data_IF_768257905997
#
_entry.id   IF_768257905997
#
_cell.length_a   1.000
_cell.length_b   1.000
_cell.length_c   1.000
_cell.angle_alpha   90.00
_cell.angle_beta   90.00
_cell.angle_gamma   90.00
#
_symmetry.space_group_name_H-M   'P 1'
#
loop_
_entity.id
_entity.type
_entity.pdbx_description
1 polymer ?
#
# COMPACT_ATOMS: atom_id res chain seq x y z
N UNK A 1 -23.69 -7.58 -12.51
CA UNK A 1 -22.32 -6.66 -11.97
C UNK A 1 -22.21 -5.55 -11.07
N UNK A 2 -22.39 -5.78 -9.96
CA UNK A 2 -22.16 -4.91 -9.33
C UNK A 2 -21.24 -3.59 -8.96
N UNK A 3 -21.03 -2.24 -9.95
CA UNK A 3 -20.36 -1.45 -9.92
C UNK A 3 -19.62 -0.88 -8.54
N UNK A 4 -20.28 -1.05 -7.01
CA UNK A 4 -19.29 -1.46 -6.00
C UNK A 4 -17.88 -1.84 -6.19
N UNK A 5 -18.39 -3.32 -6.84
CA UNK A 5 -17.46 -4.59 -6.37
C UNK A 5 -16.31 -4.19 -7.84
N UNK A 6 -16.99 -3.59 -9.10
CA UNK A 6 -15.51 -3.09 -9.45
C UNK A 6 -15.17 -1.71 -9.25
N UNK A 7 -15.48 -0.91 -8.37
CA UNK A 7 -15.02 0.06 -7.85
C UNK A 7 -13.25 -0.05 -6.96
N UNK A 8 -13.81 -1.30 -6.19
CA UNK A 8 -13.01 -2.20 -5.38
C UNK A 8 -11.77 -2.00 -6.08
N UNK A 9 -12.23 -3.32 -6.91
CA UNK A 9 -10.88 -3.91 -7.81
C UNK A 9 -10.38 -2.69 -8.18
N UNK A 10 -10.91 -2.13 -8.91
CA UNK A 10 -10.37 -0.89 -10.12
C UNK A 10 -9.46 -0.08 -9.20
N UNK A 11 -9.70 0.37 -7.64
CA UNK A 11 -9.14 1.26 -6.89
C UNK A 11 -7.91 0.35 -6.41
N UNK A 12 -7.64 -1.28 -6.24
CA UNK A 12 -6.68 -1.58 -6.00
C UNK A 12 -5.94 -1.71 -6.95
N UNK A 13 -6.06 -1.90 -7.91
CA UNK A 13 -5.48 -2.11 -8.96
C UNK A 13 -4.44 -0.85 -9.63
N UNK A 14 -5.35 0.49 -9.18
CA UNK A 14 -5.09 2.02 -9.18
C UNK A 14 -3.46 2.30 -8.21
N UNK A 15 -3.94 2.16 -6.87
CA UNK A 15 -2.99 2.07 -6.05
C UNK A 15 -1.49 1.29 -6.44
N UNK A 16 -0.95 2.11 -7.43
CA UNK A 16 0.82 1.57 -7.63
C UNK A 16 1.77 2.42 -7.02
N UNK A 17 2.52 2.16 -6.39
CA UNK A 17 3.48 3.02 -6.05
C UNK A 17 4.51 4.06 -7.17
N UNK A 18 4.47 4.99 -7.21
CA UNK A 18 4.78 5.65 -8.22
C UNK A 18 6.41 6.41 -7.90
N UNK A 19 6.64 7.48 -8.91
CA UNK A 19 8.25 8.27 -8.65
C UNK A 19 7.60 8.91 -7.13
N UNK A 20 6.63 9.93 -6.78
CA UNK A 20 6.16 10.27 -6.05
C UNK A 20 5.21 9.72 -4.73
N UNK A 21 5.01 8.43 -4.98
CA UNK A 21 4.35 7.73 -3.97
C UNK A 21 3.37 7.20 -4.40
N UNK A 22 2.22 6.73 -3.41
CA UNK A 22 1.31 6.61 -4.15
C UNK A 22 -0.18 7.32 -4.29
N UNK A 23 -1.04 7.15 -5.47
CA UNK A 23 -1.99 8.20 -5.43
C UNK A 23 -2.70 8.65 -4.31
N UNK A 24 -3.17 10.20 -4.12
CA UNK A 24 -3.69 10.62 -3.03
C UNK A 24 -5.18 10.18 -3.29
N UNK A 25 -6.13 10.32 -2.27
CA UNK A 25 -7.49 10.03 -2.63
C UNK A 25 -8.09 10.37 -3.58
N UNK A 26 -7.75 11.68 -3.76
CA UNK A 26 -8.05 12.96 -5.42
C UNK A 26 -7.79 12.11 -6.78
N UNK A 27 -6.18 11.93 -6.70
CA UNK A 27 -5.32 11.42 -7.96
C UNK A 27 -6.40 9.82 -8.38
N UNK A 28 -6.69 9.71 -7.08
CA UNK A 28 -7.40 7.74 -7.01
C UNK A 28 -8.82 8.02 -7.41
N UNK A 29 -9.34 8.71 -6.95
CA UNK A 29 -10.65 8.70 -7.92
C UNK A 29 -10.85 9.62 -9.15
N UNK A 30 -9.87 10.07 -9.45
CA UNK A 30 -9.64 10.84 -10.99
C UNK A 30 -9.50 9.97 -11.67
N UNK A 31 -8.66 8.65 -11.57
CA UNK A 31 -8.12 7.93 -12.14
C UNK A 31 -9.31 6.99 -12.88
N UNK A 32 -10.28 6.93 -11.71
CA UNK A 32 -11.51 6.23 -12.02
C UNK A 32 -12.60 6.39 -12.47
N UNK A 33 -12.69 8.09 -12.98
CA UNK A 33 -13.63 8.98 -13.23
C UNK A 33 -14.40 8.83 -12.67
N UNK A 34 -14.51 9.61 -11.09
CA UNK A 34 -15.30 9.26 -10.07
C UNK A 34 -14.67 10.22 -9.00
N UNK A 35 -16.15 10.95 -8.58
CA UNK A 35 -15.42 12.16 -7.79
C UNK A 35 -14.68 11.59 -6.67
N UNK A 36 -13.97 12.12 -5.02
CA UNK A 36 -13.60 11.68 -4.20
C UNK A 36 -14.45 11.09 -3.32
N UNK A 37 -16.06 12.37 -3.28
CA UNK A 37 -16.93 11.48 -2.59
C UNK A 37 -17.39 10.40 -2.73
N UNK A 38 -17.74 10.00 -3.98
CA UNK A 38 -18.68 8.65 -4.69
C UNK A 38 -17.31 7.81 -4.10
N UNK A 39 -16.01 7.93 -4.84
CA UNK A 39 -15.08 6.61 -4.27
C UNK A 39 -15.54 6.52 -2.91
N UNK A 40 -15.06 7.27 -2.11
CA UNK A 40 -15.51 7.17 -0.26
C UNK A 40 -16.58 6.63 -0.26
N UNK A 41 -17.83 6.75 -0.90
CA UNK A 41 -19.18 5.93 -0.73
C UNK A 41 -19.04 4.54 -0.95
N UNK A 42 -18.48 4.74 -2.62
CA UNK A 42 -18.51 3.06 -2.31
C UNK A 42 -17.89 2.18 -2.04
N UNK A 43 -16.69 2.74 -1.51
CA UNK A 43 -15.88 1.30 -0.58
C UNK A 43 -16.27 1.87 0.88
N UNK A 44 -16.70 2.44 1.55
CA UNK A 44 -18.00 2.35 2.22
C UNK A 44 -18.62 1.32 2.49
N UNK A 45 -19.58 1.27 1.21
CA UNK A 45 -20.71 0.14 0.95
C UNK A 45 -20.13 -1.23 0.80
N UNK A 46 -18.45 -1.54 0.97
CA UNK A 46 -18.05 -2.43 0.48
C UNK A 46 -17.52 -2.86 1.97
N UNK A 47 -17.25 -1.51 2.62
CA UNK A 47 -16.75 -2.28 4.15
C UNK A 47 -15.11 -1.91 4.10
N UNK A 48 -14.59 -0.59 2.97
CA UNK A 48 -13.25 -0.15 3.02
C UNK A 48 -13.32 1.18 3.20
N UNK A 49 -12.33 1.33 3.49
CA UNK A 49 -11.69 3.12 3.62
C UNK A 49 -10.21 2.87 2.78
N UNK A 50 -10.16 4.25 2.18
CA UNK A 50 -8.76 4.59 1.01
C UNK A 50 -7.30 4.00 2.25
N UNK A 51 -7.53 4.55 3.17
CA UNK A 51 -6.57 4.19 4.36
C UNK A 51 -6.39 2.59 4.33
N UNK A 52 -7.27 2.09 4.59
CA UNK A 52 -7.23 0.37 4.32
C UNK A 52 -6.24 -0.46 3.18
N UNK A 53 -7.28 0.39 1.85
CA UNK A 53 -6.47 -0.30 0.81
C UNK A 53 -4.64 0.53 0.53
N UNK A 54 -4.57 1.66 0.55
CA UNK A 54 -3.51 2.18 1.02
C UNK A 54 -2.23 1.32 1.58
N UNK A 55 -3.06 1.26 3.00
CA UNK A 55 -1.79 -0.06 3.54
C UNK A 55 -2.23 -1.45 3.65
N UNK A 56 -3.00 -1.69 2.50
CA UNK A 56 -2.75 -3.26 1.64
C UNK A 56 -1.94 -3.15 0.83
N UNK A 57 -1.85 -2.19 0.22
CA UNK A 57 -0.26 -1.71 -0.72
C UNK A 57 0.73 -1.66 -0.37
N UNK A 58 0.91 -0.67 0.82
CA UNK A 58 2.24 -0.38 1.29
C UNK A 58 2.68 -1.68 1.62
N UNK A 59 1.62 -2.83 2.02
CA UNK A 59 2.62 -4.17 2.79
C UNK A 59 2.67 -4.66 1.67
N UNK A 60 1.57 -5.41 0.34
CA UNK A 60 2.07 -5.93 -1.01
C UNK A 60 3.65 -5.37 -1.30
N UNK A 61 3.50 -4.04 -1.26
CA UNK A 61 4.79 -3.69 -2.18
C UNK A 61 6.12 -3.90 -1.39
N UNK A 62 6.13 -3.65 0.19
CA UNK A 62 7.23 -3.65 0.51
C UNK A 62 7.52 -5.02 1.12
N UNK A 63 6.86 -6.24 0.51
CA UNK A 63 7.12 -7.59 1.28
C UNK A 63 7.75 -7.96 -0.35
N UNK A 64 7.54 -7.12 -1.69
CA UNK A 64 8.22 -7.49 -2.50
C UNK A 64 9.57 -6.55 -3.03
N UNK A 65 9.08 -5.46 -2.43
CA UNK A 65 10.52 -4.63 -2.31
C UNK A 65 11.74 -5.45 -1.40
N UNK A 66 11.59 -5.81 -0.20
CA UNK A 66 12.63 -6.42 0.50
C UNK A 66 13.06 -7.56 0.10
N UNK A 67 12.14 -8.47 -0.92
CA UNK A 67 13.10 -9.60 -1.80
C UNK A 67 14.18 -8.80 -2.33
N UNK A 68 14.42 -7.68 -3.03
CA UNK A 68 15.44 -7.45 -3.14
C UNK A 68 16.68 -6.72 -2.61
N UNK A 69 17.67 -7.50 -1.91
CA UNK A 69 18.97 -7.47 -1.38
C UNK A 69 19.65 -6.07 -1.62
N UNK A 70 19.70 -5.28 -2.76
CA UNK A 70 20.37 -4.19 -3.27
C UNK A 70 19.42 -3.06 -2.80
N UNK A 71 17.77 -3.03 -2.38
CA UNK A 71 17.47 -2.01 -2.13
C UNK A 71 17.56 -1.86 -0.14
N UNK A 72 18.00 -0.95 0.28
CA UNK A 72 17.98 -0.98 1.81
C UNK A 72 17.08 -0.59 2.06
N UNK A 73 16.75 -1.06 3.10
CA UNK A 73 15.82 -0.76 4.57
C UNK A 73 14.65 0.91 4.08
N UNK A 74 15.60 1.09 4.77
CA UNK A 74 15.03 2.83 4.94
C UNK A 74 14.71 3.04 3.80
N UNK A 75 15.47 3.23 2.41
CA UNK A 75 14.89 3.96 1.02
C UNK A 75 13.37 3.06 1.17
N UNK A 76 13.17 1.74 1.20
CA UNK A 76 11.91 1.47 1.22
C UNK A 76 11.14 2.22 1.96
N UNK A 77 11.06 2.34 2.97
CA UNK A 77 9.87 3.13 3.94
C UNK A 77 9.98 4.39 3.46
N UNK A 78 11.49 5.05 3.20
CA UNK A 78 10.71 6.05 2.50
C UNK A 78 9.78 5.87 1.16
N UNK A 79 10.09 5.20 -0.05
CA UNK A 79 9.60 4.87 -1.50
C UNK A 79 7.88 4.58 -0.70
N UNK A 80 7.80 3.94 0.34
CA UNK A 80 6.37 3.77 0.73
C UNK A 80 5.74 5.10 1.41
N UNK A 81 6.54 5.85 1.95
CA UNK A 81 5.65 7.14 2.36
C UNK A 81 6.13 6.82 4.01
N UNK A 82 6.72 6.95 4.74
CA UNK A 82 6.96 6.63 5.89
C UNK A 82 8.17 7.70 5.88
N UNK A 83 7.89 8.68 7.02
CA UNK A 83 8.97 9.60 6.99
C UNK A 83 10.17 9.47 8.19
N UNK A 84 9.93 8.33 8.86
CA UNK A 84 10.64 7.65 9.98
C UNK A 84 10.80 6.33 9.63
N UNK A 85 11.83 6.04 9.98
CA UNK A 85 12.38 4.26 9.61
C UNK A 85 11.42 3.37 10.63
N UNK A 86 11.19 4.15 12.14
CA UNK A 86 11.06 3.60 13.20
C UNK A 86 9.10 3.18 12.72
N UNK A 87 8.50 4.16 12.02
CA UNK A 87 7.12 4.21 11.82
C UNK A 87 6.81 2.57 10.66
N UNK A 88 8.00 2.63 9.55
CA UNK A 88 7.67 1.45 8.93
C UNK A 88 8.27 0.47 9.24
N UNK A 89 8.67 0.38 10.15
CA UNK A 89 9.44 -1.07 10.66
C UNK A 89 8.33 -1.50 11.89
N UNK A 90 7.57 -0.50 12.98
CA UNK A 90 6.49 -1.23 13.34
C UNK A 90 4.81 -0.90 12.53
N UNK A 91 5.02 -0.47 11.39
CA UNK A 91 4.05 -0.92 10.69
C UNK A 91 4.64 -2.45 10.05
N UNK A 92 4.90 -2.66 9.35
CA UNK A 92 5.60 -3.81 8.84
C UNK A 92 5.72 -4.94 10.11
N UNK A 93 6.03 -4.72 10.85
CA UNK A 93 5.84 -5.65 11.92
C UNK A 93 4.69 -6.13 12.95
N UNK A 94 3.49 -5.08 12.85
CA UNK A 94 2.19 -5.49 12.77
C UNK A 94 1.66 -6.22 12.03
N UNK A 95 1.92 -5.84 10.55
CA UNK A 95 1.41 -6.64 9.57
C UNK A 95 2.21 -7.90 9.56
N UNK A 96 3.34 -8.32 9.46
CA UNK A 96 4.00 -9.39 9.66
C UNK A 96 4.17 -10.28 10.76
N UNK A 97 4.58 -9.89 11.32
CA UNK A 97 4.69 -10.12 13.26
C UNK A 97 6.58 -10.13 13.06
N UNK A 98 7.11 -9.82 11.95
CA UNK A 98 8.69 -9.49 11.81
C UNK A 98 9.44 -8.53 11.41
N UNK A 99 10.16 -7.79 11.94
CA UNK A 99 10.80 -6.52 11.48
C UNK A 99 10.78 -6.51 9.97
N UNK A 100 11.69 -5.65 9.28
CA UNK A 100 11.68 -5.50 7.54
C UNK A 100 13.24 -6.58 7.24
N UNK A 101 14.05 -6.21 8.70
CA UNK A 101 15.23 -7.24 8.40
C UNK A 101 15.05 -8.28 9.15
N UNK A 102 14.45 -9.00 9.50
CA UNK A 102 14.43 -10.37 9.74
C UNK A 102 13.12 -10.94 8.83
N UNK A 103 12.36 -10.55 7.97
CA UNK A 103 11.33 -10.76 7.01
C UNK A 103 12.68 -10.76 5.97
N UNK A 104 13.79 -9.94 5.87
CA UNK A 104 14.63 -10.00 4.60
C UNK A 104 15.28 -11.38 4.88
N UNK A 105 15.67 -11.73 6.04
CA UNK A 105 16.43 -12.66 6.40
C UNK A 105 16.07 -13.78 5.77
N UNK A 106 14.41 -13.92 6.37
CA UNK A 106 13.72 -15.46 5.83
C UNK A 106 13.69 -15.57 4.37
N UNK A 107 13.36 -14.38 3.56
CA UNK A 107 13.32 -14.49 2.25
C UNK A 107 14.32 -15.21 1.92
N UNK A 108 15.42 -14.57 2.04
CA UNK A 108 17.15 -14.69 1.37
C UNK A 108 17.74 -16.65 1.56
N UNK A 109 16.85 -17.01 2.30
CA UNK A 109 16.95 -18.72 3.09
C UNK A 109 17.95 -19.04 3.75
N UNK A 110 18.57 -18.18 4.19
CA UNK A 110 20.06 -18.90 4.58
C UNK A 110 20.22 -17.41 5.99
#
# INVERSE_FOLDING_TARGET
MDDADDTLRRARAALVLGAEGYPSPEALADSLHLTPRTLRRRLQEQGYSYQQLLEAARRRDSCQMLGDPDLEIGRIGEALGYGDPANFTRAFKAWTGLSPREWRKRQTGH
#
